data_IF_844352825130
#
_entry.id   IF_844352825130
#
_cell.length_a   1.000
_cell.length_b   1.000
_cell.length_c   1.000
_cell.angle_alpha   90.00
_cell.angle_beta   90.00
_cell.angle_gamma   90.00
#
_symmetry.space_group_name_H-M   'P 1'
#
loop_
_entity.id
_entity.type
_entity.pdbx_description
1 polymer ?
#
# COMPACT_ATOMS: atom_id res chain seq x y z
N UNK A 1 -34.78 23.26 33.46
CA UNK A 1 -34.15 23.74 32.35
C UNK A 1 -33.22 24.48 32.01
N UNK A 2 -32.47 24.54 30.95
CA UNK A 2 -30.92 24.08 30.80
C UNK A 2 -30.21 23.43 31.82
N UNK A 3 -29.02 22.64 31.02
CA UNK A 3 -28.37 22.26 29.46
C UNK A 3 -28.27 21.18 29.10
N UNK A 4 -28.60 21.12 27.37
CA UNK A 4 -28.39 19.87 26.81
C UNK A 4 -26.93 20.35 26.36
N UNK A 5 -25.36 19.73 26.61
CA UNK A 5 -23.93 20.16 26.63
C UNK A 5 -24.05 19.20 25.29
N UNK A 6 -23.61 20.37 24.34
CA UNK A 6 -22.80 20.04 22.87
C UNK A 6 -22.04 18.74 23.28
N UNK A 7 -22.80 17.59 22.43
CA UNK A 7 -22.52 16.46 21.77
C UNK A 7 -22.53 15.89 20.87
N UNK A 8 -21.82 16.90 19.91
CA UNK A 8 -21.56 16.94 18.20
C UNK A 8 -21.01 18.05 17.10
N UNK A 9 -19.94 18.37 18.39
CA UNK A 9 -18.91 19.08 17.52
C UNK A 9 -17.56 18.45 17.39
N UNK A 10 -17.31 17.09 18.36
CA UNK A 10 -16.25 16.48 18.19
C UNK A 10 -15.91 15.31 17.34
N UNK A 11 -16.97 15.25 16.38
CA UNK A 11 -16.91 14.40 15.40
C UNK A 11 -16.64 14.59 13.95
N UNK A 12 -15.60 14.60 13.40
CA UNK A 12 -15.02 15.03 12.53
C UNK A 12 -13.86 15.93 12.09
N UNK A 13 -12.69 15.89 12.94
CA UNK A 13 -11.70 16.14 12.60
C UNK A 13 -11.03 15.01 11.82
N UNK A 14 -11.30 15.15 10.60
CA UNK A 14 -10.38 14.05 9.39
C UNK A 14 -8.93 13.96 9.97
N UNK A 15 -8.52 12.67 10.29
CA UNK A 15 -7.35 12.43 10.74
C UNK A 15 -6.59 12.54 9.35
N UNK A 16 -5.72 13.43 9.95
CA UNK A 16 -4.87 13.61 8.43
C UNK A 16 -3.99 12.08 8.14
N UNK A 17 -3.92 12.36 6.79
CA UNK A 17 -3.43 10.92 6.50
C UNK A 17 -2.07 11.07 5.42
N UNK A 18 -1.53 10.12 4.78
CA UNK A 18 -0.07 10.23 4.64
C UNK A 18 0.06 8.92 3.45
N UNK A 19 0.83 9.48 2.41
CA UNK A 19 1.10 8.34 1.38
C UNK A 19 2.62 8.00 0.96
N UNK A 20 3.33 7.35 0.81
CA UNK A 20 4.44 6.55 0.01
C UNK A 20 4.23 7.11 -1.96
N UNK A 21 5.30 8.14 -2.33
CA UNK A 21 5.18 8.22 -3.50
C UNK A 21 6.27 7.16 -3.81
N UNK A 22 6.96 6.98 -5.11
CA UNK A 22 7.45 6.22 -5.67
C UNK A 22 9.22 6.56 -5.40
N UNK A 23 9.64 7.63 -5.45
CA UNK A 23 10.56 8.52 -5.00
C UNK A 23 11.00 8.18 -3.45
N UNK A 24 9.57 8.00 -2.41
CA UNK A 24 10.39 7.90 -0.89
C UNK A 24 9.98 6.53 -1.08
N UNK A 25 9.50 5.63 -1.65
CA UNK A 25 9.70 4.04 -1.37
C UNK A 25 10.56 3.57 -2.09
N UNK A 26 11.77 4.05 -2.78
CA UNK A 26 13.10 3.72 -3.48
C UNK A 26 13.68 3.72 -2.14
N UNK A 27 13.74 5.06 -1.13
CA UNK A 27 14.65 5.27 -0.34
C UNK A 27 14.16 4.49 0.71
N UNK A 28 12.87 3.74 1.38
CA UNK A 28 12.57 2.76 2.25
C UNK A 28 13.13 1.58 2.08
N UNK A 29 13.16 1.00 0.49
CA UNK A 29 13.47 -0.13 0.05
C UNK A 29 15.25 0.09 0.30
N UNK A 30 16.22 1.07 -0.11
CA UNK A 30 17.34 1.16 0.68
C UNK A 30 17.52 0.90 1.40
N UNK A 31 17.18 1.17 2.88
CA UNK A 31 16.97 1.28 3.93
C UNK A 31 16.76 -0.29 4.48
N UNK A 32 15.80 -0.49 3.75
CA UNK A 32 15.40 -2.19 4.62
C UNK A 32 16.65 -3.31 3.50
N UNK A 33 17.28 -2.97 2.78
CA UNK A 33 18.34 -3.92 2.55
C UNK A 33 19.43 -3.61 3.27
N UNK A 34 19.84 -2.24 3.71
CA UNK A 34 20.99 -2.24 4.80
C UNK A 34 20.95 -3.09 5.78
N UNK A 35 19.46 -2.74 6.21
CA UNK A 35 19.34 -3.26 7.69
C UNK A 35 19.01 -4.84 7.40
N UNK A 36 18.96 -5.85 5.93
CA UNK A 36 18.49 -6.77 5.84
C UNK A 36 17.31 -7.51 6.02
N UNK A 37 16.34 -6.10 6.05
CA UNK A 37 14.98 -6.89 6.09
C UNK A 37 14.45 -7.27 4.83
N UNK A 38 14.60 -8.06 4.52
CA UNK A 38 14.15 -8.90 3.07
C UNK A 38 12.41 -8.80 2.85
N UNK A 39 11.78 -9.52 3.93
CA UNK A 39 10.78 -9.31 4.24
C UNK A 39 9.39 -8.27 3.87
N UNK A 40 10.33 -7.55 5.16
CA UNK A 40 9.43 -5.86 4.79
C UNK A 40 10.12 -5.45 3.46
N UNK A 41 11.27 -5.76 2.98
CA UNK A 41 11.26 -4.72 1.50
C UNK A 41 10.45 -5.58 0.43
N UNK A 42 10.07 -7.06 0.41
CA UNK A 42 9.04 -7.34 -0.30
C UNK A 42 7.84 -6.80 -0.18
N UNK A 43 7.16 -6.68 1.04
CA UNK A 43 5.97 -6.29 1.60
C UNK A 43 5.62 -4.68 0.89
N UNK A 44 6.69 -3.85 1.40
CA UNK A 44 6.51 -2.90 0.57
C UNK A 44 6.31 -2.46 -0.93
N UNK A 45 7.76 -2.94 -1.48
CA UNK A 45 7.92 -3.27 -2.98
C UNK A 45 6.17 -3.52 -3.60
N UNK A 46 5.90 -4.83 -3.12
CA UNK A 46 4.02 -5.01 -3.42
C UNK A 46 3.29 -4.40 -3.38
N UNK A 47 3.17 -4.19 -2.35
CA UNK A 47 2.17 -3.25 -1.65
C UNK A 47 1.95 -2.20 -2.54
N UNK A 48 2.90 -1.18 -2.96
CA UNK A 48 3.06 0.13 -3.42
C UNK A 48 2.70 -0.80 -5.11
N UNK A 49 2.77 -1.28 -5.33
CA UNK A 49 3.16 -1.89 -6.98
C UNK A 49 1.79 -2.53 -7.43
N UNK A 50 0.65 -3.22 -6.24
CA UNK A 50 -0.32 -3.31 -6.26
C UNK A 50 -1.52 -2.87 -5.70
N UNK A 51 -1.15 -1.71 -5.38
CA UNK A 51 -1.95 -1.21 -4.11
C UNK A 51 -2.96 -1.56 -3.36
N UNK A 52 -2.22 -2.27 -2.45
CA UNK A 52 -2.72 -3.69 -1.63
C UNK A 52 -1.70 -2.76 0.00
N UNK A 53 -2.68 -3.34 0.89
CA UNK A 53 -2.50 -3.15 2.53
C UNK A 53 -1.89 -4.45 2.86
N UNK A 54 -0.38 -4.36 3.60
CA UNK A 54 0.09 -4.99 4.70
C UNK A 54 -0.64 -5.13 5.52
N UNK A 55 -0.65 -6.35 6.66
CA UNK A 55 -0.72 -7.76 6.05
C UNK A 55 -1.47 -7.86 5.09
N UNK A 56 -2.68 -7.57 5.60
CA UNK A 56 -4.17 -7.96 5.45
C UNK A 56 -4.91 -8.72 4.06
N UNK A 57 -3.92 -7.93 2.68
CA UNK A 57 -4.43 -8.26 1.61
C UNK A 57 -3.24 -8.73 0.97
N UNK A 58 -1.71 -8.94 1.33
CA UNK A 58 -0.84 -9.61 0.88
C UNK A 58 -0.59 -10.23 1.67
N UNK A 59 -0.20 -10.86 2.81
CA UNK A 59 0.10 -12.09 3.86
C UNK A 59 -1.17 -12.59 3.72
N UNK A 60 -2.19 -11.86 3.94
CA UNK A 60 -3.64 -13.33 4.31
C UNK A 60 -3.92 -13.74 2.62
N UNK A 61 -3.57 -13.39 1.84
CA UNK A 61 -3.61 -14.03 0.23
C UNK A 61 -2.74 -15.63 0.77
N UNK A 62 -2.97 -16.53 -0.02
CA UNK A 62 -2.53 -17.82 0.04
C UNK A 62 -0.91 -17.37 -0.89
N UNK A 63 0.25 -17.81 -1.12
CA UNK A 63 0.94 -17.72 -2.23
C UNK A 63 0.64 -18.18 -3.22
N UNK A 64 0.00 -18.93 -3.70
CA UNK A 64 -1.56 -19.25 -4.80
C UNK A 64 -1.62 -17.88 -5.61
N UNK A 65 -2.01 -16.91 -4.77
CA UNK A 65 -2.55 -15.49 -5.47
C UNK A 65 -1.33 -14.46 -6.33
N UNK A 66 -0.60 -15.13 -6.32
CA UNK A 66 0.91 -14.56 -6.64
C UNK A 66 1.52 -15.65 -7.86
N UNK A 67 1.50 -14.99 -9.01
CA UNK A 67 1.93 -15.79 -10.00
C UNK A 67 3.19 -14.85 -10.90
N UNK A 68 4.30 -15.50 -10.74
CA UNK A 68 5.59 -14.85 -11.69
C UNK A 68 5.14 -15.46 -13.13
N UNK A 69 5.99 -14.40 -13.86
CA UNK A 69 5.79 -14.43 -15.46
C UNK A 69 6.82 -13.60 -15.99
N UNK A 70 7.68 -13.98 -17.07
CA UNK A 70 8.78 -13.58 -17.10
C UNK A 70 9.96 -12.40 -16.51
N UNK A 71 9.02 -11.10 -17.10
CA UNK A 71 9.07 -9.62 -16.59
C UNK A 71 8.34 -8.96 -15.82
N UNK A 72 7.32 -10.24 -15.25
CA UNK A 72 5.79 -9.41 -14.63
C UNK A 72 5.38 -10.68 -13.22
N UNK A 73 4.80 -9.96 -12.67
CA UNK A 73 3.61 -10.36 -11.44
C UNK A 73 2.61 -9.94 -11.75
N UNK A 74 1.70 -11.40 -11.69
CA UNK A 74 0.23 -11.30 -11.08
C UNK A 74 -0.28 -11.66 -10.05
N UNK A 75 -1.18 -10.42 -8.98
CA UNK A 75 -1.64 -10.64 -8.48
C UNK A 75 -2.93 -10.93 -8.28
N UNK A 76 -3.63 -12.05 -7.62
CA UNK A 76 -4.93 -12.50 -7.71
C UNK A 76 -5.80 -12.24 -7.04
N UNK A 77 -6.36 -10.96 -6.56
CA UNK A 77 -7.41 -10.63 -4.76
C UNK A 77 -8.48 -11.16 -4.69
N UNK A 78 -8.83 -11.93 -3.99
CA UNK A 78 -10.21 -12.27 -3.89
C UNK A 78 -11.18 -11.50 -2.88
N UNK A 79 -12.13 -10.55 -3.17
CA UNK A 79 -12.39 -9.58 -2.36
C UNK A 79 -13.63 -10.16 -1.76
N UNK A 80 -13.87 -10.22 -0.76
CA UNK A 80 -15.37 -10.30 0.19
C UNK A 80 -15.23 -9.31 1.32
N UNK A 81 -15.54 -8.33 1.24
CA UNK A 81 -16.66 -7.46 2.19
C UNK A 81 -17.79 -6.99 1.86
N UNK A 82 -19.00 -7.18 2.42
CA UNK A 82 -20.31 -6.27 2.27
C UNK A 82 -20.59 -5.95 0.80
N UNK A 83 -20.36 -7.64 -0.21
CA UNK A 83 -20.85 -7.49 -1.55
C UNK A 83 -21.44 -9.19 -1.49
N UNK A 84 -22.75 -9.07 -1.79
CA UNK A 84 -23.50 -10.29 -2.86
C UNK A 84 -22.90 -11.12 -3.62
N UNK A 85 -22.04 -10.43 -4.17
CA UNK A 85 -20.96 -11.32 -5.40
C UNK A 85 -19.35 -11.12 -5.04
N UNK A 86 -19.22 -12.05 -5.22
CA UNK A 86 -17.39 -12.46 -4.75
C UNK A 86 -16.76 -11.41 -6.04
N UNK A 87 -15.58 -10.78 -5.90
CA UNK A 87 -15.20 -10.10 -6.85
C UNK A 87 -13.49 -10.24 -7.20
N UNK A 88 -12.92 -10.93 -8.05
CA UNK A 88 -11.00 -11.25 -8.44
C UNK A 88 -11.04 -9.86 -9.03
N UNK A 89 -9.83 -9.30 -8.45
CA UNK A 89 -8.90 -8.64 -9.05
C UNK A 89 -8.31 -8.81 -9.57
N UNK A 90 -7.43 -8.46 -10.67
CA UNK A 90 -6.56 -9.52 -11.34
C UNK A 90 -5.35 -7.77 -11.77
N UNK A 91 -4.32 -7.91 -11.36
CA UNK A 91 -3.53 -6.54 -10.97
C UNK A 91 -2.08 -7.30 -11.93
N UNK A 92 -1.55 -6.89 -12.66
CA UNK A 92 -0.10 -7.19 -13.37
C UNK A 92 0.50 -5.92 -13.44
N UNK A 93 2.05 -6.36 -12.70
CA UNK A 93 3.15 -5.41 -12.82
C UNK A 93 4.10 -6.21 -13.27
N UNK A 94 5.23 -4.82 -14.12
CA UNK A 94 6.15 -5.22 -14.44
C UNK A 94 7.49 -5.10 -14.25
N UNK A 95 8.39 -5.12 -14.53
CA UNK A 95 9.61 -4.86 -13.49
C UNK A 95 10.33 -3.74 -14.36
N UNK A 96 10.38 -3.27 -15.59
CA UNK A 96 11.04 -2.57 -16.44
C UNK A 96 10.20 -0.87 -16.03
N UNK A 97 8.83 -1.03 -15.39
CA UNK A 97 8.54 0.73 -14.73
C UNK A 97 9.20 0.81 -14.13
N UNK A 98 9.71 0.51 -12.95
CA UNK A 98 9.84 0.88 -11.43
C UNK A 98 11.03 0.92 -11.21
N UNK A 99 12.16 0.09 -12.18
CA UNK A 99 13.37 0.23 -12.00
C UNK A 99 13.60 -1.50 -11.45
N UNK A 100 14.72 -1.69 -10.83
CA UNK A 100 16.03 -3.11 -10.80
C UNK A 100 14.82 -3.40 -8.75
N UNK A 101 15.69 -1.56 -8.28
CA UNK A 101 15.28 -2.07 -7.27
C UNK A 101 13.86 -2.54 -6.19
N UNK A 102 13.01 -2.24 -7.50
CA UNK A 102 11.62 -2.14 -7.44
C UNK A 102 10.68 -3.25 -7.96
N UNK A 103 11.82 -4.26 -8.29
CA UNK A 103 11.22 -5.11 -9.49
C UNK A 103 10.40 -6.11 -8.44
N UNK A 104 8.92 -6.18 -9.18
CA UNK A 104 7.93 -6.50 -8.46
C UNK A 104 7.81 -8.53 -8.48
N UNK A 105 8.77 -8.51 -9.46
CA UNK A 105 9.42 -10.19 -9.38
C UNK A 105 10.17 -10.24 -8.53
N UNK A 106 11.47 -9.82 -8.75
CA UNK A 106 12.74 -10.08 -7.47
C UNK A 106 12.04 -9.62 -6.32
N UNK A 107 11.34 -9.24 -5.80
CA UNK A 107 10.36 -9.03 -4.52
C UNK A 107 9.38 -10.82 -4.35
N UNK A 108 8.62 -11.03 -5.37
CA UNK A 108 7.67 -12.06 -5.02
C UNK A 108 8.62 -13.00 -4.79
N UNK A 109 10.06 -13.61 -5.86
CA UNK A 109 10.65 -14.82 -5.24
C UNK A 109 11.23 -14.46 -4.04
N UNK A 110 11.66 -12.96 -3.54
CA UNK A 110 12.30 -13.22 -2.08
C UNK A 110 11.22 -13.20 -0.95
N UNK A 111 9.76 -12.96 -1.45
CA UNK A 111 8.78 -13.53 -0.40
C UNK A 111 8.41 -15.07 -0.98
N UNK A 112 8.52 -15.30 -1.96
CA UNK A 112 8.44 -17.01 -1.69
C UNK A 112 9.46 -17.97 -0.85
N UNK A 113 10.48 -17.56 -0.55
CA UNK A 113 12.12 -17.75 -0.74
C UNK A 113 11.71 -17.98 0.98
N UNK A 114 11.14 -17.06 1.52
CA UNK A 114 11.68 -16.46 2.96
C UNK A 114 10.78 -17.71 3.41
N UNK A 115 11.07 -18.10 5.22
CA UNK A 115 10.14 -18.42 5.24
C UNK A 115 9.29 -18.00 6.56
N UNK A 116 7.79 -17.64 5.71
CA UNK A 116 7.63 -16.60 6.70
C UNK A 116 5.96 -17.23 6.44
N UNK A 117 5.47 -17.32 8.11
CA UNK A 117 3.91 -17.68 7.98
C UNK A 117 3.26 -16.18 8.53
N UNK A 118 3.82 -15.46 9.31
CA UNK A 118 3.43 -13.94 9.28
C UNK A 118 3.90 -12.67 9.81
N UNK A 119 3.84 -11.61 9.38
CA UNK A 119 4.21 -10.62 9.87
C UNK A 119 2.81 -9.76 10.12
N UNK A 120 3.02 -9.70 11.55
CA UNK A 120 1.70 -8.28 12.44
C UNK A 120 1.70 -7.15 12.11
N UNK A 121 0.29 -6.84 11.72
CA UNK A 121 0.52 -5.15 11.50
C UNK A 121 1.32 -4.70 12.12
N UNK A 122 1.39 -4.43 13.63
CA UNK A 122 2.01 -3.73 14.55
C UNK A 122 3.33 -3.97 14.03
N UNK A 123 4.19 -5.32 13.86
CA UNK A 123 5.34 -5.13 13.34
C UNK A 123 5.72 -4.67 12.36
N UNK A 124 4.43 -4.45 11.44
CA UNK A 124 4.97 -3.66 10.14
C UNK A 124 4.89 -2.77 9.59
N UNK A 125 4.29 -1.87 10.91
CA UNK A 125 3.92 -0.70 11.16
C UNK A 125 5.52 0.06 11.58
N UNK A 126 5.79 -0.56 12.89
CA UNK A 126 6.84 -0.46 13.56
C UNK A 126 8.34 0.07 12.33
N UNK A 127 8.44 -1.16 11.92
CA UNK A 127 9.44 -1.21 10.51
C UNK A 127 9.23 -0.04 9.84
N UNK A 128 8.15 -0.21 9.37
CA UNK A 128 7.51 0.97 8.29
C UNK A 128 7.93 2.33 8.61
N UNK A 129 7.85 2.56 9.99
CA UNK A 129 8.10 4.36 10.71
C UNK A 129 9.62 4.02 10.87
N UNK A 130 10.26 3.02 11.25
CA UNK A 130 11.57 3.02 11.26
C UNK A 130 12.27 3.26 10.28
N UNK A 131 11.93 2.34 9.48
CA UNK A 131 12.57 3.21 8.00
C UNK A 131 12.17 4.48 7.33
N UNK A 132 11.20 4.63 7.86
CA UNK A 132 10.94 6.28 7.23
C UNK A 132 11.17 7.07 8.01
N UNK A 133 11.61 7.00 9.46
CA UNK A 133 12.94 8.16 10.04
C UNK A 133 14.06 8.03 9.97
N UNK A 134 14.66 6.66 9.31
CA UNK A 134 16.10 6.55 8.78
C UNK A 134 15.85 7.00 7.38
N UNK A 135 14.91 7.34 6.76
CA UNK A 135 14.72 7.59 5.17
C UNK A 135 14.62 9.04 5.14
N UNK A 136 14.34 10.03 6.17
CA UNK A 136 14.48 11.65 6.35
C UNK A 136 13.09 12.16 5.80
N UNK A 137 12.03 10.99 6.27
CA UNK A 137 11.01 11.55 6.06
C UNK A 137 10.05 12.64 6.80
N UNK A 138 10.84 13.40 7.78
CA UNK A 138 9.96 13.86 8.97
C UNK A 138 8.94 13.42 9.47
N UNK A 139 8.78 14.18 10.65
CA UNK A 139 8.28 13.81 11.54
C UNK A 139 6.51 13.45 11.43
N UNK A 140 6.06 13.41 10.14
CA UNK A 140 5.02 12.75 9.41
C UNK A 140 5.22 11.56 9.38
N UNK A 141 6.31 11.04 9.91
CA UNK A 141 6.28 9.26 9.41
C UNK A 141 5.29 8.32 10.31
N UNK A 142 4.99 9.37 11.09
CA UNK A 142 4.02 8.40 12.64
C UNK A 142 2.54 8.56 11.86
N UNK A 143 2.08 9.19 10.57
CA UNK A 143 1.09 9.25 10.23
C UNK A 143 1.36 8.40 9.22
N UNK A 144 2.20 7.09 8.80
CA UNK A 144 2.23 6.26 7.85
C UNK A 144 2.05 4.96 8.50
N UNK A 145 1.02 4.56 7.68
CA UNK A 145 0.69 3.26 7.36
C UNK A 145 0.47 1.98 6.45
N UNK A 146 -0.35 0.92 6.70
CA UNK A 146 -0.21 -0.04 5.57
C UNK A 146 -0.57 0.49 4.35
N UNK A 147 -1.53 1.57 4.80
CA UNK A 147 -2.45 2.43 3.67
C UNK A 147 -2.09 3.23 2.93
N UNK A 148 -0.71 3.93 3.55
CA UNK A 148 -0.14 4.62 2.81
C UNK A 148 0.36 4.54 1.16
N UNK A 149 0.88 2.94 1.56
CA UNK A 149 1.42 2.16 0.04
C UNK A 149 0.17 2.16 -1.39
N UNK A 150 -0.77 2.46 -0.64
CA UNK A 150 -2.06 2.35 -1.43
C UNK A 150 -2.44 3.87 -2.13
N UNK A 151 -2.54 5.20 -0.99
CA UNK A 151 -2.39 6.08 -1.32
C UNK A 151 -1.30 6.75 -2.04
N UNK A 152 -0.40 6.74 -1.62
CA UNK A 152 0.79 7.16 -2.70
C UNK A 152 0.57 6.45 -4.11
N UNK A 153 0.45 4.98 -4.32
CA UNK A 153 0.48 4.94 -5.52
C UNK A 153 -0.86 5.40 -6.36
N UNK A 154 -1.87 5.93 -5.95
CA UNK A 154 -2.84 6.52 -6.65
C UNK A 154 -2.51 7.82 -6.35
N UNK A 155 -2.01 8.02 -5.93
CA UNK A 155 -1.98 9.80 -5.85
C UNK A 155 -0.66 9.78 -6.89
N UNK A 156 0.19 9.17 -7.12
CA UNK A 156 1.41 9.28 -8.41
C UNK A 156 1.32 8.75 -9.82
N UNK A 157 -0.34 7.75 -9.65
CA UNK A 157 -1.16 7.76 -11.47
C UNK A 157 -1.73 9.11 -11.43
N UNK A 158 -2.35 9.63 -10.34
CA UNK A 158 -3.17 11.22 -10.86
C UNK A 158 -2.24 12.03 -10.99
N UNK A 159 -0.95 12.12 -10.52
CA UNK A 159 0.01 13.39 -10.79
C UNK A 159 0.52 12.65 -12.21
N UNK A 160 0.70 11.79 -12.42
CA UNK A 160 1.55 10.95 -13.79
C UNK A 160 -0.30 11.33 -15.09
N UNK A 161 -0.71 11.47 -14.83
CA UNK A 161 -1.98 11.75 -15.78
C UNK A 161 -2.76 10.56 -16.36
N UNK A 162 -3.27 9.15 -15.53
CA UNK A 162 -3.73 8.12 -15.63
C UNK A 162 -5.20 9.00 -15.74
N UNK A 163 -6.11 8.24 -16.10
CA UNK A 163 -7.23 8.00 -16.75
C UNK A 163 -7.90 7.80 -15.13
N UNK A 164 -9.54 8.69 -15.36
CA UNK A 164 -10.23 8.18 -14.01
C UNK A 164 -10.47 6.71 -13.69
N UNK A 165 -11.02 6.10 -15.04
CA UNK A 165 -10.89 4.52 -14.91
C UNK A 165 -9.51 3.27 -14.68
N UNK A 166 -8.49 3.93 -15.04
CA UNK A 166 -7.35 3.01 -15.13
C UNK A 166 -7.03 3.65 -13.13
N UNK A 167 -7.31 4.75 -12.38
CA UNK A 167 -7.14 4.37 -11.24
C UNK A 167 -8.28 4.01 -10.49
N UNK A 168 -9.44 4.14 -10.76
CA UNK A 168 -10.53 3.35 -10.09
C UNK A 168 -10.17 1.74 -10.28
N UNK A 169 -9.86 1.19 -11.41
CA UNK A 169 -9.13 -0.10 -11.35
C UNK A 169 -8.28 -0.41 -10.72
N UNK A 170 -6.96 0.53 -10.79
CA UNK A 170 -6.10 0.21 -9.94
C UNK A 170 -6.15 -0.02 -8.23
N UNK A 171 -7.16 0.74 -8.13
CA UNK A 171 -7.45 0.90 -6.07
C UNK A 171 -8.95 0.36 -6.28
N UNK A 172 -9.71 -0.17 -6.61
CA UNK A 172 -10.45 -1.21 -6.66
C UNK A 172 -11.44 -0.58 -5.37
N UNK A 173 -12.11 0.68 -5.93
CA UNK A 173 -12.79 1.22 -5.06
C UNK A 173 -14.26 0.77 -4.98
N UNK A 174 -14.68 0.66 -3.88
CA UNK A 174 -16.37 0.85 -3.78
C UNK A 174 -16.99 1.89 -4.00
N UNK A 175 -16.55 3.09 -3.57
CA UNK A 175 -17.29 4.22 -4.49
C UNK A 175 -16.59 5.45 -4.94
N UNK A 176 -16.55 6.53 -5.57
CA UNK A 176 -16.23 7.84 -5.43
C UNK A 176 -15.72 8.40 -4.61
N UNK A 177 -16.55 8.17 -3.55
CA UNK A 177 -16.21 8.83 -2.30
C UNK A 177 -15.04 8.18 -1.86
N UNK A 178 -14.75 6.93 -1.61
CA UNK A 178 -13.75 6.29 -1.11
C UNK A 178 -11.99 6.92 -1.52
N UNK A 179 -12.57 6.83 -3.09
CA UNK A 179 -11.18 7.02 -4.02
C UNK A 179 -10.74 9.14 -3.60
N UNK A 180 -11.71 9.42 -3.27
CA UNK A 180 -11.09 10.96 -3.14
C UNK A 180 -10.42 10.93 -1.35
N UNK A 181 -10.79 10.06 -0.46
CA UNK A 181 -9.86 9.82 0.73
C UNK A 181 -8.73 9.38 0.69
N UNK A 182 -8.15 9.02 -0.42
CA UNK A 182 -7.00 8.07 -0.95
C UNK A 182 -6.09 8.75 -2.03
N UNK A 183 -6.95 9.59 -3.06
CA UNK A 183 -5.71 11.05 -3.78
C UNK A 183 -5.30 11.99 -2.59
N UNK A 184 -4.84 12.26 -2.27
CA UNK A 184 -3.99 13.31 -1.33
C UNK A 184 -3.87 14.17 -2.38
N UNK A 185 -4.95 15.77 -1.90
CA UNK A 185 -4.74 16.73 -2.40
C UNK A 185 -3.60 17.52 -1.77
N UNK A 186 -2.75 17.39 -3.66
CA UNK A 186 -1.65 18.52 -3.30
C UNK A 186 -2.39 20.05 -3.12
N UNK A 187 -2.24 20.95 -2.00
CA UNK A 187 -2.33 22.27 -2.07
C UNK A 187 -1.28 22.71 -1.99
#
# INVERSE_FOLDING_TARGET
AIARGCSNALSQQRKEKEGISLHFLESLVRRATLHKLHLFKALIVLAYCFSCRVPSELLNESNRSLHIHENAVTLRLFRRKNTTKSTTMCRRCTCHILGASLCPVEATKSLITLPIRSMSLSTFNNLLRLCATRAGFGQRYQLLSSHAFRRGFITDMAIAGFSDQNIDKAGGWASSKTKSVYILQHH
#
